data_IF_069253075873
#
_entry.id   IF_069253075873
#
_cell.length_a   1.000
_cell.length_b   1.000
_cell.length_c   1.000
_cell.angle_alpha   90.00
_cell.angle_beta   90.00
_cell.angle_gamma   90.00
#
_symmetry.space_group_name_H-M   'P 1'
#
loop_
_entity.id
_entity.type
_entity.pdbx_description
1 polymer ?
#
# COMPACT_ATOMS: atom_id res chain seq x y z
N UNK A 1 -16.19 -18.32 8.19
CA UNK A 1 -15.34 -18.88 8.07
C UNK A 1 -14.09 -17.97 7.30
N UNK A 2 -12.82 -18.29 8.20
CA UNK A 2 -11.50 -17.06 8.14
C UNK A 2 -11.31 -17.54 6.79
N UNK A 3 -11.18 -16.66 5.35
CA UNK A 3 -10.20 -17.00 4.04
C UNK A 3 -8.90 -16.57 4.82
N UNK A 4 -8.10 -17.64 4.66
CA UNK A 4 -6.56 -18.01 4.72
C UNK A 4 -5.56 -17.41 3.52
N UNK A 5 -5.47 -16.24 3.36
CA UNK A 5 -4.82 -15.65 2.62
C UNK A 5 -3.71 -15.11 3.57
N UNK A 6 -2.36 -13.77 2.42
CA UNK A 6 -2.06 -13.15 3.27
C UNK A 6 -2.87 -11.52 3.45
N UNK A 7 -2.46 -11.74 4.69
CA UNK A 7 -3.32 -9.81 5.53
C UNK A 7 -2.89 -8.86 4.79
N UNK A 8 -1.81 -8.73 5.00
CA UNK A 8 -1.22 -7.63 3.80
C UNK A 8 0.01 -8.17 2.81
N UNK A 9 0.29 -7.38 2.27
CA UNK A 9 1.92 -7.56 1.37
C UNK A 9 3.18 -8.27 1.79
N UNK A 10 3.62 -9.10 1.05
CA UNK A 10 4.24 -9.97 1.30
C UNK A 10 6.19 -9.00 2.44
N UNK A 11 5.38 -8.03 2.82
CA UNK A 11 6.89 -7.20 3.51
C UNK A 11 7.50 -8.01 4.85
N UNK A 12 8.88 -7.72 4.96
CA UNK A 12 9.47 -8.44 5.74
C UNK A 12 9.12 -7.39 6.92
N UNK A 13 8.57 -8.19 8.06
CA UNK A 13 8.38 -7.27 9.16
C UNK A 13 9.56 -6.93 9.43
N UNK A 14 9.52 -4.81 10.07
CA UNK A 14 10.02 -4.23 10.96
C UNK A 14 11.73 -3.79 9.34
N UNK A 15 11.18 -4.40 8.36
CA UNK A 15 11.86 -4.13 7.28
C UNK A 15 11.11 -2.15 6.73
N UNK A 16 12.32 -1.58 6.34
CA UNK A 16 11.95 -0.33 5.56
C UNK A 16 11.68 -0.94 3.95
N UNK A 17 10.82 -0.57 3.65
CA UNK A 17 10.63 -0.44 2.09
C UNK A 17 10.38 1.31 1.33
N UNK A 18 11.37 1.29 0.37
CA UNK A 18 11.65 2.92 -0.02
C UNK A 18 10.08 3.03 -1.01
N UNK A 19 9.12 4.34 -0.61
CA UNK A 19 7.85 3.98 -1.76
C UNK A 19 7.90 5.36 -2.58
N UNK A 20 7.34 5.00 -3.96
CA UNK A 20 6.35 5.66 -4.67
C UNK A 20 5.36 6.27 -4.53
N UNK A 21 4.48 7.05 -3.78
CA UNK A 21 3.08 7.41 -3.89
C UNK A 21 2.89 7.74 -5.01
N UNK A 22 1.56 7.82 -5.52
CA UNK A 22 1.15 8.86 -6.62
C UNK A 22 -0.31 8.66 -6.83
N UNK A 23 -1.14 10.22 -6.55
CA UNK A 23 -2.58 10.52 -6.05
C UNK A 23 -2.53 11.38 -7.03
N UNK A 24 -3.81 11.61 -8.43
CA UNK A 24 -3.89 12.71 -8.59
C UNK A 24 -2.92 13.84 -9.77
N UNK A 25 -2.15 12.94 -10.31
CA UNK A 25 -0.85 13.52 -11.05
C UNK A 25 0.37 14.06 -10.01
N UNK A 26 -0.23 13.88 -8.37
CA UNK A 26 1.17 14.26 -7.69
C UNK A 26 2.34 13.01 -7.25
N UNK A 27 3.13 12.54 -7.26
CA UNK A 27 3.97 11.99 -6.76
C UNK A 27 4.98 12.81 -5.77
N UNK A 28 4.15 11.71 -4.82
CA UNK A 28 4.93 11.58 -3.29
C UNK A 28 6.12 10.86 -3.23
N UNK A 29 7.19 10.63 -2.31
CA UNK A 29 8.25 9.81 -1.67
C UNK A 29 8.27 9.20 -0.44
N UNK A 30 8.70 8.42 -0.09
CA UNK A 30 8.93 8.16 1.34
C UNK A 30 9.09 6.41 1.73
N UNK A 31 8.41 6.61 3.04
CA UNK A 31 8.51 4.63 3.19
C UNK A 31 7.71 3.95 3.89
N UNK A 32 7.86 2.69 3.42
CA UNK A 32 6.73 2.10 4.26
C UNK A 32 7.58 0.87 5.12
N UNK A 33 6.42 0.43 5.94
CA UNK A 33 7.22 -0.87 7.37
C UNK A 33 5.81 -1.71 7.67
N UNK A 34 6.24 -3.12 7.98
CA UNK A 34 4.99 -3.66 8.07
C UNK A 34 5.82 -4.17 9.75
N UNK A 35 4.74 -3.90 10.87
CA UNK A 35 5.00 -3.96 12.34
C UNK A 35 3.32 -4.94 12.93
N UNK A 36 3.59 -5.67 14.18
CA UNK A 36 2.76 -6.29 14.51
C UNK A 36 2.54 -5.61 16.04
N UNK A 37 1.90 -4.57 16.01
CA UNK A 37 1.85 -4.21 17.35
C UNK A 37 0.19 -4.40 17.96
N UNK A 38 0.31 -5.68 18.73
CA UNK A 38 -0.75 -6.43 19.23
C UNK A 38 -1.51 -5.35 20.48
N UNK A 39 -1.43 -4.36 21.01
CA UNK A 39 -2.26 -3.72 21.90
C UNK A 39 -3.05 -2.82 21.11
N UNK A 40 -3.04 -2.53 19.45
CA UNK A 40 -3.92 -2.00 18.90
C UNK A 40 -4.62 -2.70 17.68
N UNK A 41 -3.68 -3.27 17.05
CA UNK A 41 -4.45 -4.77 16.34
C UNK A 41 -3.90 -6.01 16.55
N UNK A 42 -5.12 -6.78 16.11
CA UNK A 42 -4.20 -8.35 15.97
C UNK A 42 -3.83 -8.86 14.46
N UNK A 43 -3.89 -8.17 13.89
CA UNK A 43 -3.77 -8.50 12.12
C UNK A 43 -2.65 -6.79 11.95
N UNK A 44 -1.51 -7.69 11.38
CA UNK A 44 -0.33 -6.72 11.01
C UNK A 44 -1.01 -5.20 10.79
N UNK A 45 0.50 -4.34 11.16
CA UNK A 45 0.09 -2.85 10.86
C UNK A 45 0.76 -2.17 9.55
N UNK A 46 0.64 -2.05 8.31
CA UNK A 46 0.76 -1.22 7.30
C UNK A 46 1.44 -0.11 7.67
N UNK A 47 2.17 0.59 8.21
CA UNK A 47 2.78 1.80 8.34
C UNK A 47 3.72 2.79 6.98
N UNK A 48 3.33 3.67 7.01
CA UNK A 48 3.15 4.27 5.70
C UNK A 48 3.69 6.18 6.40
N UNK A 49 5.12 6.46 5.35
CA UNK A 49 5.77 7.44 5.88
C UNK A 49 5.80 8.55 4.68
N UNK A 50 5.16 9.81 3.99
CA UNK A 50 5.02 10.45 3.06
C UNK A 50 6.00 12.03 2.95
N UNK A 51 6.81 12.23 2.47
CA UNK A 51 7.06 13.28 2.12
C UNK A 51 6.33 14.23 1.59
N UNK A 52 6.36 15.32 2.22
CA UNK A 52 5.51 16.47 1.56
C UNK A 52 6.16 17.12 0.51
N UNK A 53 5.59 17.14 -1.03
CA UNK A 53 6.58 17.98 -1.71
C UNK A 53 6.43 19.47 -1.17
N UNK A 54 7.78 20.31 -0.49
CA UNK A 54 7.84 21.48 -0.43
C UNK A 54 8.94 21.82 -1.84
N UNK A 55 9.44 20.93 -2.09
CA UNK A 55 11.06 21.56 -3.30
C UNK A 55 11.13 20.29 -4.34
N UNK A 56 10.42 20.34 -5.49
CA UNK A 56 10.97 19.06 -6.40
C UNK A 56 11.83 18.78 -7.14
N UNK A 57 13.19 19.92 -6.42
CA UNK A 57 14.13 19.41 -6.84
C UNK A 57 15.40 18.60 -5.86
N UNK A 58 14.98 18.38 -4.63
CA UNK A 58 15.86 18.09 -3.61
C UNK A 58 15.21 16.59 -4.06
N UNK A 59 16.43 15.63 -3.60
CA UNK A 59 16.74 14.32 -3.62
C UNK A 59 15.56 13.96 -2.46
N UNK A 60 14.76 12.80 -2.60
CA UNK A 60 14.32 11.78 -1.75
C UNK A 60 14.64 11.18 -1.01
N UNK A 61 14.47 11.63 0.49
CA UNK A 61 15.14 11.05 1.75
C UNK A 61 14.95 9.46 1.97
N UNK A 62 13.39 9.18 0.78
CA UNK A 62 12.71 7.82 1.45
C UNK A 62 12.75 7.30 2.86
N UNK A 63 13.62 6.36 3.50
CA UNK A 63 13.46 5.33 4.67
C UNK A 63 14.37 6.53 5.67
N UNK A 64 15.38 7.51 4.79
CA UNK A 64 16.62 7.89 6.34
C UNK A 64 15.97 8.68 7.05
N UNK A 65 15.60 9.63 6.80
CA UNK A 65 14.33 10.02 8.36
C UNK A 65 12.79 10.52 7.98
N UNK A 66 12.22 9.65 9.00
CA UNK A 66 10.77 9.89 8.74
C UNK A 66 10.04 10.29 9.77
N UNK A 67 10.67 11.63 10.34
CA UNK A 67 10.49 12.29 11.83
C UNK A 67 9.53 13.34 11.05
N UNK A 68 9.48 13.97 9.91
CA UNK A 68 8.69 15.05 9.51
C UNK A 68 7.86 15.20 8.44
N UNK A 69 7.54 13.40 8.04
CA UNK A 69 6.82 13.13 7.18
C UNK A 69 5.32 12.90 7.82
N UNK A 70 4.55 12.79 6.28
CA UNK A 70 3.16 12.72 7.04
C UNK A 70 3.04 10.89 7.26
N UNK A 71 2.38 11.13 8.42
CA UNK A 71 2.36 9.21 8.98
C UNK A 71 0.90 8.63 8.59
N UNK A 72 0.69 7.71 8.44
CA UNK A 72 -0.37 7.07 7.98
C UNK A 72 -0.19 5.54 8.40
N UNK A 73 -1.14 5.12 9.11
CA UNK A 73 -1.44 3.32 9.86
C UNK A 73 -2.27 3.05 9.40
N UNK A 74 -2.24 1.79 8.44
CA UNK A 74 -3.11 0.67 7.92
C UNK A 74 -3.49 -0.70 8.60
N UNK A 75 -4.39 -1.09 9.29
CA UNK A 75 -4.44 -2.08 9.72
C UNK A 75 -5.04 -3.09 8.28
N UNK A 76 -4.22 -4.22 8.03
CA UNK A 76 -4.68 -4.77 7.29
C UNK A 76 -5.56 -5.91 7.26
N UNK A 77 -6.93 -5.86 6.68
CA UNK A 77 -8.08 -7.35 6.95
C UNK A 77 -7.89 -7.89 6.00
N UNK A 78 -8.37 -9.18 6.46
CA UNK A 78 -9.13 -10.17 5.46
C UNK A 78 -9.87 -9.72 4.57
N UNK A 79 -10.10 -10.09 3.37
CA UNK A 79 -11.25 -10.07 2.27
C UNK A 79 -12.27 -11.28 2.99
N UNK A 80 -13.50 -10.68 3.04
CA UNK A 80 -14.84 -11.43 2.65
C UNK A 80 -15.00 -11.98 0.86
N UNK A 81 -14.46 -12.72 0.52
CA UNK A 81 -14.92 -13.50 -0.59
C UNK A 81 -13.88 -12.69 -2.35
N UNK A 82 -12.99 -12.94 -3.26
CA UNK A 82 -12.87 -12.86 -3.90
C UNK A 82 -13.59 -11.84 -4.87
N UNK A 83 -13.22 -10.75 -5.25
CA UNK A 83 -14.07 -9.93 -6.63
C UNK A 83 -13.90 -10.38 -8.20
N UNK A 84 -12.88 -11.18 -8.46
CA UNK A 84 -13.02 -11.82 -9.57
C UNK A 84 -11.68 -12.74 -9.49
N UNK A 85 -12.18 -14.59 -9.76
CA UNK A 85 -11.22 -15.51 -9.80
C UNK A 85 -9.90 -15.59 -10.83
N UNK A 86 -10.62 -14.85 -12.01
CA UNK A 86 -9.44 -15.01 -13.02
C UNK A 86 -8.37 -14.32 -12.92
N UNK A 87 -8.65 -13.05 -12.31
CA UNK A 87 -7.39 -12.09 -11.93
C UNK A 87 -6.57 -12.60 -10.47
N UNK A 88 -7.19 -13.70 -10.05
CA UNK A 88 -6.25 -14.37 -8.70
C UNK A 88 -5.35 -15.05 -9.23
N UNK A 89 -6.25 -16.08 -10.15
CA UNK A 89 -5.44 -16.68 -10.65
C UNK A 89 -4.09 -16.76 -11.90
N UNK A 90 -4.12 -15.01 -12.40
CA UNK A 90 -2.82 -14.29 -13.16
C UNK A 90 -1.94 -13.72 -11.92
N UNK A 91 -2.13 -14.16 -10.54
CA UNK A 91 -1.33 -13.69 -9.45
C UNK A 91 -1.93 -12.43 -8.69
N UNK A 92 -3.22 -11.64 -9.05
CA UNK A 92 -3.30 -10.60 -8.65
C UNK A 92 -4.08 -10.93 -7.11
N UNK A 93 -3.50 -9.98 -5.80
CA UNK A 93 -3.86 -10.10 -4.85
C UNK A 93 -5.08 -8.73 -4.27
N UNK A 94 -5.56 -9.28 -3.34
CA UNK A 94 -6.41 -7.93 -3.03
C UNK A 94 -6.46 -8.47 -1.69
N UNK A 95 -6.88 -6.94 -0.50
CA UNK A 95 -6.79 -6.87 0.55
C UNK A 95 -8.02 -5.70 0.81
N UNK A 96 -8.17 -5.62 2.42
CA UNK A 96 -9.23 -4.81 2.80
C UNK A 96 -8.39 -4.03 3.87
N UNK A 97 -7.74 -2.44 3.72
CA UNK A 97 -7.09 -1.52 4.61
C UNK A 97 -7.94 -0.75 5.33
N UNK A 98 -7.98 -0.99 6.75
CA UNK A 98 -8.47 0.43 7.53
C UNK A 98 -7.69 1.60 8.14
N UNK A 99 -7.83 2.64 7.86
CA UNK A 99 -6.80 3.43 7.98
C UNK A 99 -7.04 4.12 9.89
N UNK A 100 -6.20 3.78 10.43
CA UNK A 100 -6.36 4.77 11.43
C UNK A 100 -6.04 6.42 11.31
N UNK A 101 -7.00 7.08 12.30
CA UNK A 101 -6.80 8.64 12.07
C UNK A 101 -5.52 9.04 12.42
N UNK A 102 -4.56 10.08 11.15
CA UNK A 102 -2.98 10.23 11.68
C UNK A 102 -2.84 11.01 13.08
N UNK A 103 -2.09 10.75 13.54
CA UNK A 103 -1.74 11.03 14.96
C UNK A 103 -1.38 12.39 15.03
N UNK A 104 -0.87 13.48 13.37
CA UNK A 104 0.46 14.53 13.14
C UNK A 104 -0.83 15.93 12.79
N UNK A 105 -1.74 15.49 12.61
CA UNK A 105 -2.84 16.46 12.20
C UNK A 105 -3.40 17.59 12.86
N UNK A 106 -3.31 18.51 13.94
CA UNK A 106 -4.53 18.98 14.64
C UNK A 106 -5.55 20.09 14.32
N UNK A 107 -5.43 19.37 12.83
CA UNK A 107 -6.93 20.11 12.12
C UNK A 107 -7.76 19.08 12.00
N UNK A 108 -9.12 19.50 12.26
CA UNK A 108 -10.42 18.67 12.64
C UNK A 108 -10.92 18.18 11.37
N UNK A 109 -9.82 17.74 10.87
CA UNK A 109 -10.69 16.68 9.29
C UNK A 109 -10.90 15.13 9.97
N UNK A 110 -11.76 15.24 9.96
CA UNK A 110 -13.03 14.00 10.30
C UNK A 110 -12.18 12.95 10.88
N UNK A 111 -12.02 12.63 12.22
CA UNK A 111 -11.32 11.18 12.74
C UNK A 111 -11.97 10.20 12.25
N UNK A 112 -12.99 9.94 11.12
CA UNK A 112 -13.67 9.01 10.74
C UNK A 112 -12.53 7.93 10.06
N UNK A 113 -12.54 6.40 11.04
CA UNK A 113 -11.82 5.67 10.47
C UNK A 113 -12.49 5.20 8.80
N UNK A 114 -11.50 5.02 7.95
CA UNK A 114 -11.95 5.18 6.51
C UNK A 114 -11.24 3.49 5.97
N UNK A 115 -12.20 3.22 5.09
CA UNK A 115 -11.90 1.11 4.33
C UNK A 115 -11.46 1.87 3.51
N UNK A 116 -10.09 0.87 2.63
CA UNK A 116 -9.82 1.27 1.27
C UNK A 116 -9.67 -0.32 0.72
N UNK A 117 -10.34 -0.67 -0.26
CA UNK A 117 -9.50 -2.08 -1.45
C UNK A 117 -8.52 -1.66 -1.85
N UNK A 118 -7.45 -2.60 -1.80
CA UNK A 118 -6.37 -2.54 -2.47
C UNK A 118 -6.19 -3.52 -3.01
N UNK A 119 -5.97 -3.40 -4.54
CA UNK A 119 -5.67 -4.86 -5.18
C UNK A 119 -4.04 -4.54 -5.51
N UNK A 120 -3.37 -5.50 -5.24
CA UNK A 120 -1.92 -5.63 -5.39
C UNK A 120 -0.94 -6.59 -5.86
N UNK A 121 0.35 -6.96 -6.59
CA UNK A 121 1.37 -7.76 -6.86
C UNK A 121 2.29 -7.51 -6.55
N UNK A 122 3.03 -8.60 -6.35
CA UNK A 122 4.49 -8.56 -5.79
C UNK A 122 5.39 -9.48 -7.13
N UNK A 123 6.83 -8.88 -7.73
CA UNK A 123 7.82 -9.53 -8.15
C UNK A 123 9.36 -9.34 -6.91
N UNK A 124 9.40 -10.58 -7.37
CA UNK A 124 11.10 -10.86 -7.15
C UNK A 124 11.90 -11.22 -7.85
N UNK A 125 13.11 -9.67 -8.20
CA UNK A 125 13.94 -9.74 -8.62
C UNK A 125 15.49 -10.73 -7.99
N UNK A 126 15.33 -12.06 -7.83
CA UNK A 126 16.59 -12.68 -7.07
C UNK A 126 17.75 -12.35 -7.13
N UNK A 127 18.06 -11.58 -8.87
CA UNK A 127 19.18 -11.52 -9.21
C UNK A 127 19.92 -10.23 -8.94
N UNK A 128 19.12 -9.31 -8.03
CA UNK A 128 19.46 -8.43 -7.27
C UNK A 128 19.00 -7.99 -6.44
N UNK A 129 18.80 -9.11 -5.05
CA UNK A 129 18.08 -9.16 -3.89
C UNK A 129 17.05 -7.98 -3.65
N UNK A 130 16.11 -8.00 -4.47
CA UNK A 130 15.09 -6.81 -4.34
C UNK A 130 14.02 -7.76 -4.49
N UNK A 131 12.64 -6.72 -3.52
CA UNK A 131 11.39 -7.12 -4.04
C UNK A 131 11.10 -5.93 -4.25
N UNK A 132 9.52 -5.96 -5.21
CA UNK A 132 8.86 -5.42 -5.70
C UNK A 132 7.08 -5.23 -5.15
N UNK A 133 6.74 -4.56 -4.72
CA UNK A 133 5.78 -4.89 -4.40
C UNK A 133 4.54 -3.24 -5.18
N UNK A 134 3.47 -3.50 -5.83
CA UNK A 134 2.45 -2.65 -6.82
C UNK A 134 1.44 -2.28 -6.21
N UNK A 135 0.96 -1.46 -5.82
CA UNK A 135 -0.63 -1.80 -4.83
C UNK A 135 -1.66 -0.36 -5.43
N UNK A 136 -2.76 -0.81 -5.70
CA UNK A 136 -3.74 0.36 -5.95
C UNK A 136 -5.05 0.35 -5.12
N UNK A 137 -5.03 1.21 -4.61
CA UNK A 137 -5.66 1.63 -3.38
C UNK A 137 -7.22 2.25 -3.77
N UNK A 138 -7.91 2.30 -3.37
CA UNK A 138 -9.44 2.72 -3.72
C UNK A 138 -9.12 4.28 -3.37
N UNK A 139 -10.81 5.00 -3.55
CA UNK A 139 -11.00 6.20 -2.65
C UNK A 139 -11.69 5.32 -0.96
N UNK A 140 -11.50 6.47 0.08
CA UNK A 140 -11.32 6.13 1.41
C UNK A 140 -13.01 5.94 1.65
N UNK A 141 -13.63 5.06 1.91
CA UNK A 141 -14.85 5.39 2.61
C UNK A 141 -15.18 5.26 3.91
N UNK A 142 -15.71 5.89 4.48
CA UNK A 142 -15.90 5.79 5.94
C UNK A 142 -17.03 4.77 6.72
N UNK A 143 -16.30 4.33 7.76
CA UNK A 143 -17.83 3.25 8.73
C UNK A 143 -17.48 1.98 7.89
N UNK A 144 -17.54 1.75 7.42
CA UNK A 144 -17.89 0.28 6.44
C UNK A 144 -17.01 0.01 5.06
N UNK A 145 -16.29 -1.40 5.07
CA UNK A 145 -16.10 -1.79 3.74
C UNK A 145 -17.00 -2.05 2.62
N UNK A 146 -16.56 -1.64 0.99
CA UNK A 146 -17.30 -2.50 0.19
C UNK A 146 -16.45 -2.58 -1.46
N UNK A 147 -16.95 -4.08 -1.56
CA UNK A 147 -16.09 -4.78 -2.76
C UNK A 147 -16.37 -3.63 -3.77
N UNK A 148 -16.72 -3.01 -4.17
CA UNK A 148 -17.51 -2.03 -5.04
C UNK A 148 -16.13 -1.34 -5.04
N UNK A 149 -15.77 -1.18 -4.38
CA UNK A 149 -14.45 -0.39 -4.01
C UNK A 149 -13.03 -0.68 -4.61
N UNK A 150 -12.89 -1.98 -4.85
CA UNK A 150 -12.09 -2.82 -6.14
C UNK A 150 -12.47 -2.77 -7.16
N UNK A 151 -13.66 -2.27 -7.44
CA UNK A 151 -13.63 -1.90 -9.10
C UNK A 151 -12.66 -1.10 -10.37
N UNK A 152 -12.24 -1.93 -10.96
CA UNK A 152 -11.07 -1.42 -11.94
C UNK A 152 -9.44 -0.96 -11.40
N UNK A 153 -9.50 -1.51 -10.07
CA UNK A 153 -7.81 -1.19 -9.67
C UNK A 153 -7.01 -1.79 -9.78
N UNK A 154 -7.13 -3.55 -10.57
CA UNK A 154 -6.78 -4.18 -11.44
C UNK A 154 -5.73 -3.55 -12.59
N UNK A 155 -6.46 -2.81 -13.38
CA UNK A 155 -6.56 -2.23 -14.48
C UNK A 155 -4.85 -1.00 -14.29
N UNK A 156 -4.95 -0.84 -13.31
CA UNK A 156 -3.75 0.16 -13.04
C UNK A 156 -2.48 -0.68 -12.67
N UNK A 157 -2.68 -1.84 -12.33
CA UNK A 157 -1.50 -2.58 -11.61
C UNK A 157 -0.84 -3.52 -13.30
N UNK A 158 -1.77 -3.82 -14.33
CA UNK A 158 -1.34 -4.40 -15.62
C UNK A 158 -0.70 -3.37 -16.33
N UNK A 159 -1.31 -2.08 -16.65
CA UNK A 159 -0.39 -1.17 -17.68
C UNK A 159 0.56 -0.48 -17.13
N UNK A 160 2.01 -0.96 -16.93
CA UNK A 160 2.92 -0.56 -16.07
C UNK A 160 3.35 0.85 -16.85
N UNK A 161 3.16 0.78 -18.01
CA UNK A 161 3.52 2.19 -19.45
C UNK A 161 3.10 3.27 -18.79
N UNK A 162 1.92 3.03 -17.86
CA UNK A 162 0.82 4.39 -17.97
C UNK A 162 0.56 4.93 -16.36
N UNK A 163 1.35 4.34 -16.01
CA UNK A 163 1.71 4.68 -14.04
C UNK A 163 1.90 6.32 -14.06
N UNK A 164 2.98 6.38 -14.60
CA UNK A 164 3.56 8.05 -14.61
C UNK A 164 2.91 9.04 -15.81
N UNK A 165 2.32 8.28 -16.36
CA UNK A 165 1.53 9.54 -17.56
C UNK A 165 0.17 10.21 -17.29
N UNK A 166 0.84 11.55 -16.59
CA UNK A 166 -0.65 12.15 -16.19
C UNK A 166 -2.18 11.91 -16.51
N UNK A 167 -1.99 11.92 -18.20
CA UNK A 167 -3.09 12.03 -18.87
C UNK A 167 -4.03 10.54 -18.61
N UNK A 168 -2.94 9.44 -18.59
CA UNK A 168 -3.75 8.03 -18.58
C UNK A 168 -3.86 8.13 -17.01
N UNK A 169 -3.71 8.71 -15.73
CA UNK A 169 -3.80 8.60 -14.67
C UNK A 169 -5.33 9.04 -14.42
N UNK A 170 -6.05 10.36 -15.34
CA UNK A 170 -7.01 10.47 -15.35
C UNK A 170 -8.45 9.72 -15.24
N UNK A 171 -7.83 8.30 -16.41
CA UNK A 171 -8.44 7.31 -16.29
C UNK A 171 -8.56 6.17 -15.22
N UNK A 172 -7.56 6.47 -14.27
CA UNK A 172 -7.83 5.87 -13.08
C UNK A 172 -9.18 6.06 -12.37
N UNK A 173 -9.98 5.14 -11.69
CA UNK A 173 -10.94 5.47 -10.98
C UNK A 173 -10.59 6.25 -9.78
N UNK A 174 -12.01 6.99 -9.35
CA UNK A 174 -12.30 8.30 -8.89
C UNK A 174 -11.44 7.92 -7.29
N UNK A 175 -10.67 8.94 -6.86
CA UNK A 175 -10.02 9.26 -5.59
C UNK A 175 -8.98 7.79 -5.21
N UNK A 176 -8.73 7.03 -6.65
CA UNK A 176 -7.71 5.65 -6.40
C UNK A 176 -6.30 6.55 -6.21
N UNK A 177 -5.60 6.30 -5.81
CA UNK A 177 -3.84 6.12 -5.62
C UNK A 177 -3.04 4.88 -5.96
N UNK A 178 -1.57 5.09 -6.54
CA UNK A 178 -0.82 4.11 -6.76
C UNK A 178 0.13 4.14 -5.58
N UNK A 179 0.88 2.68 -5.12
CA UNK A 179 2.39 2.61 -4.64
C UNK A 179 2.94 1.44 -5.14
N UNK A 180 3.98 2.39 -4.98
CA UNK A 180 5.28 1.74 -5.82
C UNK A 180 6.40 0.84 -4.53
N UNK A 181 6.44 -0.07 -3.99
CA UNK A 181 7.28 0.02 -3.09
C UNK A 181 8.64 -1.03 -3.42
N UNK A 182 10.04 -0.70 -2.83
CA UNK A 182 11.07 -1.76 -3.32
C UNK A 182 11.87 -1.76 -1.20
N UNK A 183 12.25 -2.86 -1.70
CA UNK A 183 13.17 -3.31 -0.92
C UNK A 183 13.71 -4.70 -0.59
N UNK A 184 14.28 -5.00 0.64
CA UNK A 184 15.30 -6.45 0.41
C UNK A 184 14.44 -7.28 0.09
N UNK A 185 14.95 -8.48 -0.54
CA UNK A 185 13.88 -9.71 -0.67
C UNK A 185 14.41 -10.47 1.09
N UNK A 186 13.61 -11.14 1.42
CA UNK A 186 14.09 -11.75 2.68
C UNK A 186 14.60 -12.72 2.62
N UNK A 187 15.18 -12.74 2.94
CA UNK A 187 16.73 -13.85 3.29
C UNK A 187 15.90 -15.19 3.78
N UNK A 188 16.28 -15.77 2.68
CA UNK A 188 16.01 -17.55 3.24
C UNK A 188 16.45 -17.44 4.40
N UNK A 189 15.96 -17.79 5.96
CA UNK A 189 16.34 -18.89 7.01
C UNK A 189 16.73 -19.93 6.65
N UNK A 190 17.76 -20.22 5.74
CA UNK A 190 18.36 -21.13 6.46
C UNK A 190 17.85 -22.09 7.63
N UNK A 191 16.89 -23.26 6.94
CA UNK A 191 16.36 -24.00 8.01
C UNK A 191 17.90 -24.99 8.52
N UNK A 192 18.70 -24.79 9.50
CA UNK A 192 19.44 -25.32 9.67
C UNK A 192 19.30 -26.49 10.12
N UNK A 193 18.68 -27.86 9.79
CA UNK A 193 18.66 -29.17 10.49
C UNK A 193 19.54 -29.32 11.63
#
# INVERSE_FOLDING_TARGET
MRLTGQLCPPMTYKEKYKVVFIEKGLQMYGCASLDHNRKISRAPLLHLWLEVPIDSSAEPTYCKDTSEMVSHTFECMSKTEPTNKEEIDKGLKYMSLYQYPTQYIQIPIANIPSYRCVAFVTEEYKDHGIMVIRMALSHNRENSYDKTQCKGLSNMLLNKDTIYDVEKQNKWPEGASYIFMTGDLPLEKSITQ
#
